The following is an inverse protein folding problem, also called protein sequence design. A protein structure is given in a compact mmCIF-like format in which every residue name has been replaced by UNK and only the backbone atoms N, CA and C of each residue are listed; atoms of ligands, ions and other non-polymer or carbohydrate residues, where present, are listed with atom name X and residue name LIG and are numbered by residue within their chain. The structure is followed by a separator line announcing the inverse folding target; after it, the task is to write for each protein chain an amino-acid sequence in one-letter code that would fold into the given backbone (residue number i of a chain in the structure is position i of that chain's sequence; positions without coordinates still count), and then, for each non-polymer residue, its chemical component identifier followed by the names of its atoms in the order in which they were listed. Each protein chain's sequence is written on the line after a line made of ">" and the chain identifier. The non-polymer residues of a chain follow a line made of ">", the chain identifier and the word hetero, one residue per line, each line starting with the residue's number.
data_IF_612453810439
#
_entry.id   IF_612453810439
#
_cell.length_a   1.000
_cell.length_b   1.000
_cell.length_c   1.000
_cell.angle_alpha   90.00
_cell.angle_beta   90.00
_cell.angle_gamma   90.00
#
_symmetry.space_group_name_H-M   'P 1'
#
loop_
_entity.id
_entity.type
_entity.pdbx_description
1 polymer ?
#
# COMPACT_ATOMS: atom_id res chain seq x y z
N UNK A 1 17.52 -49.99 -28.39
CA UNK A 1 17.76 -49.26 -27.31
C UNK A 1 18.21 -47.83 -27.86
N UNK A 2 18.38 -47.31 -28.95
CA UNK A 2 18.80 -45.38 -28.73
C UNK A 2 17.78 -44.69 -28.43
N UNK A 3 16.64 -45.32 -28.80
CA UNK A 3 14.98 -44.46 -28.58
C UNK A 3 14.82 -43.77 -27.42
N UNK A 4 15.36 -44.54 -26.24
CA UNK A 4 14.76 -44.42 -24.66
C UNK A 4 16.18 -43.61 -24.30
N UNK A 5 16.93 -43.18 -24.74
CA UNK A 5 17.93 -42.38 -24.23
C UNK A 5 17.52 -40.82 -24.67
N UNK A 6 17.45 -40.56 -25.37
CA UNK A 6 16.46 -39.28 -25.96
C UNK A 6 14.91 -38.64 -25.17
N UNK A 7 14.45 -39.33 -24.63
CA UNK A 7 13.29 -39.48 -24.29
C UNK A 7 13.47 -39.16 -22.83
N UNK A 8 14.53 -39.88 -22.16
CA UNK A 8 15.03 -39.08 -20.89
C UNK A 8 15.65 -38.25 -20.34
N UNK A 9 16.60 -37.67 -21.41
CA UNK A 9 17.45 -36.79 -21.51
C UNK A 9 16.27 -35.35 -21.82
N UNK A 10 15.33 -35.08 -22.39
CA UNK A 10 14.19 -34.28 -22.57
C UNK A 10 13.69 -34.28 -21.01
N UNK A 11 13.02 -35.41 -20.77
CA UNK A 11 12.19 -34.61 -19.25
C UNK A 11 13.56 -34.39 -18.35
N UNK A 12 14.55 -34.81 -18.28
CA UNK A 12 15.58 -34.03 -17.27
C UNK A 12 16.13 -33.14 -17.53
N UNK A 13 15.87 -32.08 -18.90
CA UNK A 13 16.14 -30.79 -19.09
C UNK A 13 15.12 -29.96 -18.79
N UNK A 14 13.83 -30.74 -19.14
CA UNK A 14 12.49 -29.48 -18.83
C UNK A 14 12.63 -29.90 -16.70
N UNK A 15 12.99 -30.75 -16.35
CA UNK A 15 12.66 -30.77 -14.84
C UNK A 15 13.56 -29.66 -14.51
N UNK A 16 15.04 -29.95 -14.86
CA UNK A 16 15.74 -29.22 -14.47
C UNK A 16 15.43 -27.49 -14.83
N UNK A 17 14.58 -26.90 -15.65
CA UNK A 17 14.18 -25.91 -16.04
C UNK A 17 13.16 -25.25 -15.38
N UNK A 18 11.95 -26.21 -14.98
CA UNK A 18 11.11 -25.99 -14.19
C UNK A 18 11.33 -25.87 -12.94
N UNK A 19 12.60 -26.51 -12.10
CA UNK A 19 12.81 -26.55 -10.51
C UNK A 19 13.77 -25.24 -10.78
N UNK A 20 14.58 -24.92 -11.89
CA UNK A 20 15.13 -23.34 -11.68
C UNK A 20 14.12 -22.26 -11.85
N UNK A 21 13.13 -22.13 -12.61
CA UNK A 21 12.11 -21.62 -11.99
C UNK A 21 11.05 -21.22 -10.54
N UNK A 22 10.96 -22.65 -10.53
CA UNK A 22 10.74 -22.51 -9.28
C UNK A 22 11.27 -22.53 -7.86
N UNK A 23 12.73 -22.40 -7.93
CA UNK A 23 14.01 -22.73 -7.08
C UNK A 23 14.18 -20.71 -6.89
N UNK A 24 13.85 -20.00 -8.23
CA UNK A 24 14.22 -18.47 -8.36
C UNK A 24 12.79 -18.11 -7.79
N UNK A 25 11.89 -18.51 -7.54
CA UNK A 25 10.81 -17.64 -6.58
C UNK A 25 11.06 -18.03 -5.08
N UNK A 26 11.65 -19.22 -4.01
CA UNK A 26 11.83 -19.56 -3.38
C UNK A 26 13.20 -18.93 -2.34
N UNK A 27 14.14 -18.62 -3.70
CA UNK A 27 15.17 -17.21 -3.19
C UNK A 27 14.65 -16.37 -2.54
N UNK A 28 14.18 -15.62 -1.77
CA UNK A 28 14.11 -14.80 -1.44
C UNK A 28 14.99 -13.03 -1.68
N UNK A 29 15.60 -13.69 -2.97
CA UNK A 29 16.08 -12.60 -3.90
C UNK A 29 15.15 -11.65 -3.95
N UNK A 30 15.35 -10.51 -3.55
CA UNK A 30 15.02 -9.27 -3.96
C UNK A 30 14.17 -9.03 -5.63
N UNK A 31 13.27 -9.20 -6.27
CA UNK A 31 12.63 -9.35 -6.83
C UNK A 31 12.70 -7.78 -7.40
N UNK A 32 13.79 -7.58 -7.91
CA UNK A 32 13.78 -6.26 -8.93
C UNK A 32 13.20 -6.11 -9.89
N UNK A 33 11.61 -6.25 -10.45
CA UNK A 33 11.43 -6.10 -11.24
C UNK A 33 11.79 -5.45 -12.41
N UNK A 34 12.83 -5.94 -13.23
CA UNK A 34 13.21 -4.82 -14.49
C UNK A 34 12.15 -3.75 -15.14
N UNK A 35 13.20 -2.21 -14.90
CA UNK A 35 12.50 -1.09 -15.60
C UNK A 35 11.91 -1.87 -16.97
N UNK A 36 10.66 -1.61 -16.65
CA UNK A 36 10.32 -2.14 -18.07
C UNK A 36 10.70 -1.32 -19.59
N UNK A 37 10.83 -1.71 -20.39
CA UNK A 37 10.71 -0.78 -21.55
C UNK A 37 10.01 0.44 -21.45
N UNK A 38 8.57 0.67 -20.83
CA UNK A 38 7.89 1.58 -21.02
C UNK A 38 7.99 2.66 -19.68
N UNK A 39 9.23 2.51 -19.23
CA UNK A 39 9.48 3.90 -18.22
C UNK A 39 8.70 3.76 -16.91
N UNK A 40 8.14 2.79 -16.49
CA UNK A 40 7.15 2.58 -15.34
C UNK A 40 7.69 3.02 -14.07
N UNK A 41 9.37 3.23 -14.30
CA UNK A 41 9.94 3.44 -12.71
C UNK A 41 10.83 4.55 -13.00
N UNK A 42 10.11 5.61 -14.13
CA UNK A 42 10.24 7.15 -13.93
C UNK A 42 10.52 7.63 -12.47
N UNK A 43 11.29 7.89 -11.86
CA UNK A 43 11.39 8.69 -10.61
C UNK A 43 11.53 9.74 -10.40
N UNK A 44 10.79 10.41 -12.13
CA UNK A 44 10.56 12.16 -12.63
C UNK A 44 9.03 11.81 -12.17
N UNK A 45 8.04 11.23 -12.16
CA UNK A 45 6.85 11.11 -11.73
C UNK A 45 6.40 11.02 -10.19
N UNK A 46 6.85 10.74 -9.50
CA UNK A 46 7.27 10.57 -8.19
C UNK A 46 6.16 11.83 -7.47
N UNK A 47 6.76 13.15 -7.68
CA UNK A 47 5.60 14.72 -7.82
C UNK A 47 4.33 14.25 -8.29
N UNK A 48 3.46 13.46 -8.65
CA UNK A 48 2.39 13.12 -8.98
C UNK A 48 1.87 12.12 -8.19
N UNK A 49 2.12 11.61 -6.92
CA UNK A 49 1.71 10.76 -5.77
C UNK A 49 0.12 11.54 -5.60
N UNK A 50 -1.17 10.99 -5.87
CA UNK A 50 -2.58 11.43 -5.35
C UNK A 50 -2.72 10.34 -3.82
N UNK A 51 -4.34 11.32 -4.13
CA UNK A 51 -5.05 10.06 -2.95
C UNK A 51 -5.45 8.96 -3.07
N UNK A 52 -5.92 8.30 -1.91
CA UNK A 52 -6.21 6.96 -1.96
C UNK A 52 -7.45 6.48 -2.00
N UNK A 53 -8.43 7.59 -2.03
CA UNK A 53 -9.44 7.69 -2.61
C UNK A 53 -10.07 7.76 -3.85
N UNK A 54 -11.11 7.48 -4.12
CA UNK A 54 -12.02 7.88 -5.69
C UNK A 54 -12.77 8.80 -5.45
N UNK A 55 -13.44 9.31 -4.44
CA UNK A 55 -14.33 10.32 -4.23
C UNK A 55 -13.82 10.53 -2.73
N UNK A 56 -14.01 11.63 -2.13
CA UNK A 56 -14.21 12.85 -0.96
C UNK A 56 -15.54 12.24 -0.21
N UNK A 57 -16.32 11.93 -0.86
CA UNK A 57 -17.64 11.61 -0.25
C UNK A 57 -17.29 10.29 0.43
N UNK A 58 -15.94 9.33 -0.03
CA UNK A 58 -16.25 8.00 0.84
C UNK A 58 -15.13 8.00 2.31
N UNK A 59 -14.79 9.36 2.61
CA UNK A 59 -14.38 9.65 3.88
C UNK A 59 -15.30 10.03 4.45
N UNK A 60 -15.49 8.88 5.72
CA UNK A 60 -16.48 9.56 6.69
C UNK A 60 -15.95 10.51 8.18
N UNK A 61 -14.14 10.50 8.07
CA UNK A 61 -13.66 11.25 8.91
C UNK A 61 -11.79 11.21 8.80
N UNK A 62 -11.30 12.51 9.35
CA UNK A 62 -9.83 12.61 8.60
C UNK A 62 -10.06 12.61 10.32
N UNK A 63 -8.88 12.47 10.97
CA UNK A 63 -7.97 12.49 12.21
C UNK A 63 -6.32 12.95 12.56
N UNK A 64 -5.69 11.79 12.26
CA UNK A 64 -4.31 11.66 12.19
C UNK A 64 -3.62 12.31 10.99
N UNK A 65 -2.71 13.08 10.64
CA UNK A 65 -1.32 13.14 10.05
C UNK A 65 -0.40 12.66 10.21
N UNK A 66 1.03 12.86 9.22
CA UNK A 66 2.12 12.41 9.80
C UNK A 66 2.56 13.32 10.46
N UNK A 67 3.29 13.30 11.46
CA UNK A 67 4.22 13.71 12.58
C UNK A 67 5.37 13.44 13.17
N UNK A 68 6.59 14.08 13.42
CA UNK A 68 7.95 13.50 13.45
C UNK A 68 7.98 13.72 15.40
N UNK A 69 7.05 14.47 15.89
CA UNK A 69 6.85 14.78 17.17
C UNK A 69 5.19 15.24 18.16
N UNK A 70 5.27 15.16 19.30
CA UNK A 70 3.87 14.98 19.91
C UNK A 70 3.51 16.50 19.52
N UNK A 71 4.06 17.46 19.05
CA UNK A 71 3.69 18.58 19.29
C UNK A 71 2.67 18.55 17.72
N UNK A 72 1.69 17.87 17.56
CA UNK A 72 0.57 17.92 16.60
C UNK A 72 -0.59 18.15 17.10
N UNK A 73 -1.71 17.76 16.86
CA UNK A 73 -3.20 18.04 17.09
C UNK A 73 -3.63 17.00 17.63
N UNK A 74 -2.82 15.92 17.41
CA UNK A 74 -3.82 14.11 17.99
C UNK A 74 -2.54 13.77 19.05
N UNK A 75 -1.15 14.31 18.98
CA UNK A 75 -0.76 14.72 20.63
C UNK A 75 0.25 13.19 20.28
N UNK A 76 1.02 12.79 19.71
CA UNK A 76 2.09 11.78 19.51
C UNK A 76 2.43 11.64 18.09
N UNK A 77 3.54 10.85 18.02
CA UNK A 77 4.54 10.71 16.79
C UNK A 77 3.50 9.46 16.19
N UNK A 78 3.59 9.98 14.59
CA UNK A 78 2.52 9.06 13.52
C UNK A 78 3.29 9.21 12.12
N UNK A 79 3.75 7.73 11.70
CA UNK A 79 4.25 7.95 11.00
C UNK A 79 3.74 7.86 9.40
N UNK A 80 2.53 7.98 9.16
CA UNK A 80 1.30 8.06 7.76
C UNK A 80 0.39 8.82 7.55
N UNK A 81 -0.76 8.69 7.34
CA UNK A 81 -1.96 9.85 7.27
C UNK A 81 -3.11 8.49 7.49
N UNK A 82 -3.96 8.53 8.41
CA UNK A 82 -5.37 7.77 8.52
C UNK A 82 -6.29 8.39 8.35
N UNK A 83 -7.01 7.59 6.26
CA UNK A 83 -8.15 7.41 6.21
C UNK A 83 -9.45 6.68 6.88
N UNK A 84 -10.39 7.53 7.50
CA UNK A 84 -11.17 6.88 7.88
C UNK A 84 -12.25 6.66 6.81
N UNK A 85 -12.47 5.85 6.58
CA UNK A 85 -13.42 5.34 4.80
C UNK A 85 -14.66 5.10 5.75
N UNK A 86 -15.72 5.23 4.83
CA UNK A 86 -17.09 4.75 4.58
C UNK A 86 -17.03 3.03 4.19
N UNK A 87 -18.00 1.93 5.21
CA UNK A 87 -17.88 0.54 4.86
C UNK A 87 -18.05 0.59 3.08
N UNK A 88 -17.15 -0.36 2.49
CA UNK A 88 -17.23 -0.53 1.43
C UNK A 88 -16.62 0.06 0.39
N UNK A 89 -16.24 1.55 0.61
CA UNK A 89 -15.96 2.18 0.07
C UNK A 89 -14.05 1.45 -0.64
N UNK A 90 -14.46 2.01 -1.94
CA UNK A 90 -13.16 2.15 -2.48
C UNK A 90 -11.84 2.46 -2.21
N UNK A 91 -10.47 1.88 -1.92
CA UNK A 91 -8.99 2.40 -2.06
C UNK A 91 -8.39 2.10 -2.74
N UNK A 92 -7.71 3.24 -3.44
CA UNK A 92 -6.89 3.49 -4.81
C UNK A 92 -5.97 3.72 -4.80
N UNK A 93 -4.64 3.24 -5.66
CA UNK A 93 -3.21 3.35 -5.63
C UNK A 93 -3.15 4.58 -6.02
N UNK A 94 -2.76 5.45 -5.01
CA UNK A 94 -1.94 6.66 -4.85
C UNK A 94 -0.93 6.95 -5.99
N UNK A 95 0.22 5.92 -6.35
CA UNK A 95 0.74 6.46 -7.03
C UNK A 95 1.22 4.68 -8.02
N UNK A 96 2.04 4.74 -9.10
CA UNK A 96 2.25 3.71 -9.92
C UNK A 96 3.13 2.83 -9.11
N UNK A 97 3.07 0.82 -9.44
CA UNK A 97 4.25 0.27 -8.19
C UNK A 97 4.02 -1.00 -8.87
N UNK A 98 4.54 -2.00 -8.07
CA UNK A 98 4.57 -3.36 -7.97
C UNK A 98 4.33 -3.48 -6.80
N UNK A 99 2.85 -4.58 -6.41
CA UNK A 99 2.30 -4.89 -5.15
C UNK A 99 3.65 -5.74 -4.74
N UNK A 100 4.68 -5.71 -3.72
CA UNK A 100 5.94 -6.50 -3.43
C UNK A 100 5.45 -7.61 -2.01
N UNK A 101 4.35 -7.11 -1.21
CA UNK A 101 3.91 -7.50 -0.18
C UNK A 101 2.52 -7.61 0.71
N UNK A 102 1.99 -8.31 0.70
CA UNK A 102 0.87 -8.36 2.02
C UNK A 102 1.10 -9.00 3.06
N UNK A 103 1.12 -8.22 4.58
CA UNK A 103 1.49 -8.55 5.71
C UNK A 103 0.28 -8.77 6.05
N UNK A 104 -0.43 -10.00 6.83
CA UNK A 104 -1.89 -10.07 7.45
C UNK A 104 -1.09 -10.70 8.83
N UNK A 105 -1.84 -9.84 10.03
CA UNK A 105 -1.52 -9.84 11.57
C UNK A 105 -2.45 -8.74 12.47
N UNK A 106 -2.07 -8.75 13.32
CA UNK A 106 -2.40 -7.70 14.29
C UNK A 106 -1.96 -7.04 15.03
N UNK A 107 -1.46 -5.37 14.82
CA UNK A 107 -0.95 -4.58 15.92
C UNK A 107 -0.59 -5.23 16.83
N UNK A 108 0.31 -5.13 17.61
CA UNK A 108 1.18 -5.62 18.35
C UNK A 108 0.02 -5.31 19.83
N UNK A 109 0.26 -5.89 20.63
CA UNK A 109 -0.84 -5.58 21.84
C UNK A 109 -1.78 -5.09 22.20
N UNK A 110 -2.93 -4.80 20.78
CA UNK A 110 -4.16 -4.48 20.09
C UNK A 110 -5.35 -5.60 19.99
N UNK A 111 -6.15 -5.03 19.63
CA UNK A 111 -7.53 -6.14 18.98
C UNK A 111 -7.55 -5.47 17.96
N UNK A 112 -6.75 -4.84 17.60
CA UNK A 112 -7.06 -4.21 15.59
C UNK A 112 -6.31 -5.12 14.69
N UNK A 113 -6.69 -5.92 13.74
CA UNK A 113 -5.87 -6.37 13.04
C UNK A 113 -5.35 -5.68 11.77
N UNK A 114 -4.30 -5.81 11.10
CA UNK A 114 -3.33 -5.44 10.02
C UNK A 114 -4.21 -6.12 8.99
N UNK A 115 -4.17 -5.92 7.41
CA UNK A 115 -4.31 -5.82 6.57
C UNK A 115 -3.26 -5.46 5.47
N UNK A 116 -1.81 -5.28 5.64
CA UNK A 116 -1.10 -4.14 5.16
C UNK A 116 -0.17 -4.59 3.60
N UNK A 117 -0.31 -3.88 2.62
CA UNK A 117 0.25 -4.01 1.67
C UNK A 117 0.79 -3.09 1.24
N UNK A 118 2.45 -3.56 0.69
CA UNK A 118 3.61 -2.73 0.26
C UNK A 118 4.29 -2.38 -1.35
N UNK A 119 3.46 -1.22 -1.64
CA UNK A 119 3.57 -1.20 -3.20
C UNK A 119 4.99 -0.21 -3.67
N UNK A 120 6.01 -0.99 -4.04
CA UNK A 120 6.83 -0.07 -4.84
C UNK A 120 6.89 0.71 -5.99
N UNK A 121 7.30 1.61 -5.94
CA UNK A 121 8.16 2.51 -7.14
C UNK A 121 8.46 2.27 -7.38
N UNK A 122 9.64 2.43 -6.98
CA UNK A 122 10.65 2.29 -7.52
C UNK A 122 12.42 1.91 -6.07
N UNK A 123 13.52 1.86 -6.71
CA UNK A 123 14.44 1.27 -6.17
C UNK A 123 14.52 1.52 -4.26
N UNK A 124 13.55 3.11 -4.14
CA UNK A 124 14.18 4.18 -2.74
C UNK A 124 12.87 4.25 -2.27
N UNK A 125 11.64 4.19 -2.59
CA UNK A 125 10.12 4.53 -2.51
C UNK A 125 9.49 3.57 -2.74
N UNK A 126 8.48 3.08 -1.46
CA UNK A 126 7.55 2.24 -1.07
C UNK A 126 6.80 2.84 -0.27
N UNK A 127 5.51 2.79 -0.83
CA UNK A 127 4.18 3.03 -0.28
C UNK A 127 3.42 1.75 0.82
N UNK A 128 2.57 2.07 1.81
CA UNK A 128 2.27 1.00 2.39
C UNK A 128 1.11 1.46 2.68
N UNK A 129 0.08 0.31 1.98
CA UNK A 129 -1.53 0.48 2.47
C UNK A 129 -1.94 -0.29 3.65
N UNK A 130 -2.14 0.19 5.06
CA UNK A 130 -2.57 -0.86 6.12
C UNK A 130 -3.96 -0.63 6.14
N UNK A 131 -4.59 -1.42 6.17
CA UNK A 131 -6.37 -1.77 6.25
C UNK A 131 -5.97 -2.13 7.57
N UNK A 132 -6.71 -1.70 8.38
CA UNK A 132 -6.54 -1.21 10.16
C UNK A 132 -7.77 -1.30 11.02
N UNK A 133 -8.34 -2.69 11.61
CA UNK A 133 -9.85 -2.63 12.14
C UNK A 133 -9.78 -3.63 13.32
N UNK A 134 -10.47 -3.34 14.32
CA UNK A 134 -10.98 -3.49 15.66
C UNK A 134 -11.60 -5.07 15.09
N UNK A 135 -11.38 -6.20 15.60
CA UNK A 135 -12.28 -7.59 15.38
C UNK A 135 -11.17 -8.87 15.28
N UNK A 136 -11.82 -9.74 14.77
CA UNK A 136 -11.61 -11.09 15.27
C UNK A 136 -10.63 -11.65 14.05
N UNK A 137 -10.41 -12.59 13.81
CA UNK A 137 -9.76 -13.61 12.47
C UNK A 137 -10.97 -13.61 11.42
N UNK A 138 -12.54 -13.47 11.51
CA UNK A 138 -13.31 -13.77 11.18
C UNK A 138 -13.42 -12.13 10.09
N UNK A 139 -13.40 -11.00 10.50
CA UNK A 139 -13.06 -9.87 10.05
C UNK A 139 -12.06 -9.71 9.41
N UNK A 140 -10.68 -9.52 9.95
CA UNK A 140 -9.85 -10.02 9.00
C UNK A 140 -9.39 -11.03 7.76
N UNK A 141 -10.04 -12.04 7.70
CA UNK A 141 -10.45 -12.82 6.68
C UNK A 141 -11.66 -12.10 5.81
N UNK A 142 -12.36 -11.53 6.31
CA UNK A 142 -13.27 -10.75 4.92
C UNK A 142 -12.87 -9.48 4.27
N UNK A 143 -11.92 -8.95 5.39
CA UNK A 143 -11.19 -7.70 4.99
C UNK A 143 -9.75 -8.20 3.88
N UNK A 144 -9.41 -9.34 4.22
CA UNK A 144 -8.63 -9.96 3.12
C UNK A 144 -9.36 -10.22 1.79
N UNK A 145 -10.32 -10.79 1.66
CA UNK A 145 -11.55 -11.33 0.51
C UNK A 145 -11.44 -9.87 0.11
N UNK A 146 -11.64 -9.36 0.52
CA UNK A 146 -12.24 -7.73 -0.95
C UNK A 146 -10.61 -6.95 -0.88
N UNK A 147 -9.42 -7.63 -1.17
CA UNK A 147 -8.37 -6.88 -2.04
C UNK A 147 -9.03 -7.25 -3.83
N UNK A 148 -8.64 -6.75 -4.31
CA UNK A 148 -8.81 -6.89 -5.69
C UNK A 148 -7.11 -6.82 -6.16
N UNK A 149 -5.80 -6.84 -5.26
CA UNK A 149 -4.86 -7.10 -6.14
C UNK A 149 -4.01 -8.49 -5.05
N UNK A 150 -2.66 -8.46 -5.70
CA UNK A 150 -1.67 -9.94 -5.22
C UNK A 150 -0.44 -9.83 -5.56
N UNK A 151 0.23 -10.09 -4.53
CA UNK A 151 2.11 -10.23 -4.90
C UNK A 151 2.18 -10.37 -6.63
N UNK A 152 2.45 -9.52 -7.04
CA UNK A 152 3.47 -9.20 -8.35
C UNK A 152 2.47 -8.32 -9.46
N UNK A 153 1.31 -8.16 -9.00
CA UNK A 153 0.54 -7.48 -10.19
C UNK A 153 1.44 -5.87 -9.55
N UNK A 154 1.31 -5.21 -10.84
CA UNK A 154 1.49 -3.61 -11.46
C UNK A 154 0.33 -3.23 -11.08
N UNK A 155 0.16 -1.99 -10.46
CA UNK A 155 -0.31 -0.94 -10.21
C UNK A 155 -0.61 0.38 -11.28
N UNK A 156 -1.29 1.14 -11.48
CA UNK A 156 -1.24 2.38 -12.10
C UNK A 156 -2.16 3.52 -10.69
N UNK A 157 -1.67 4.52 -11.07
CA UNK A 157 -2.50 5.81 -10.37
C UNK A 157 -3.91 5.60 -10.29
N UNK A 158 -4.97 5.20 -9.42
CA UNK A 158 -6.23 5.02 -9.11
C UNK A 158 -6.87 3.93 -9.74
N UNK A 159 -5.76 2.88 -9.72
CA UNK A 159 -5.94 1.48 -9.46
C UNK A 159 -6.66 1.18 -8.73
N UNK A 160 -8.13 0.27 -8.31
CA UNK A 160 -8.29 -0.26 -7.54
C UNK A 160 -7.73 -1.53 -6.48
N UNK A 161 -7.22 -0.97 -5.16
CA UNK A 161 -6.56 -1.97 -4.56
C UNK A 161 -7.75 -2.94 -3.86
N UNK A 162 -8.70 -2.35 -3.44
CA UNK A 162 -9.80 -3.42 -2.44
C UNK A 162 -10.85 -2.53 -2.28
N UNK A 163 -11.58 -2.37 -1.30
CA UNK A 163 -12.66 -2.30 -0.49
C UNK A 163 -12.50 -2.13 1.05
N UNK A 164 -12.81 -1.14 1.41
CA UNK A 164 -12.26 -1.15 3.21
C UNK A 164 -13.59 -1.76 3.97
N UNK A 165 -13.35 -2.48 4.91
CA UNK A 165 -14.34 -2.96 5.64
C UNK A 165 -14.28 -2.12 6.83
N UNK A 166 -15.37 -1.38 7.30
CA UNK A 166 -15.30 -0.86 8.35
C UNK A 166 -16.41 -1.60 9.81
N UNK A 167 -16.29 -2.26 10.47
CA UNK A 167 -17.16 -2.83 11.69
C UNK A 167 -17.19 -1.79 13.11
N UNK A 168 -16.21 -0.66 13.10
CA UNK A 168 -16.11 -0.02 14.04
C UNK A 168 -15.62 1.53 13.90
N UNK A 169 -16.24 2.35 14.80
CA UNK A 169 -15.87 3.58 14.10
C UNK A 169 -14.19 3.89 14.20
N UNK A 170 -13.39 3.63 14.61
CA UNK A 170 -12.00 3.57 14.50
C UNK A 170 -11.34 3.35 13.38
N UNK A 171 -11.94 2.42 12.36
CA UNK A 171 -11.41 1.95 11.23
C UNK A 171 -10.78 2.57 10.60
N UNK A 172 -9.71 2.03 10.20
CA UNK A 172 -9.29 3.25 9.01
C UNK A 172 -8.26 2.69 8.07
N UNK A 173 -7.74 2.97 7.20
CA UNK A 173 -6.94 2.61 6.54
C UNK A 173 -5.22 3.77 6.53
N UNK A 174 -4.48 3.06 7.03
CA UNK A 174 -3.11 3.78 7.42
C UNK A 174 -2.81 3.55 6.37
N UNK A 175 -1.98 5.24 5.70
CA UNK A 175 -0.99 4.92 4.43
C UNK A 175 0.23 5.44 4.57
N UNK A 176 1.24 5.17 4.37
CA UNK A 176 2.58 5.77 4.85
C UNK A 176 3.61 5.50 3.25
N UNK A 177 4.02 6.44 3.33
CA UNK A 177 5.57 6.90 2.77
C UNK A 177 6.24 6.97 2.86
N UNK A 178 7.30 5.87 2.69
CA UNK A 178 9.09 5.15 2.83
C UNK A 178 9.96 5.92 1.91
N UNK A 179 10.85 6.43 2.34
CA UNK A 179 12.41 6.52 1.51
C UNK A 179 13.48 6.05 1.62
N UNK A 180 13.74 5.21 1.41
CA UNK A 180 15.09 4.22 2.03
C UNK A 180 14.55 3.77 3.03
N UNK A 181 13.20 3.28 3.60
CA UNK A 181 12.76 2.60 4.57
C UNK A 181 12.68 3.50 5.76
N UNK A 182 12.64 4.56 5.65
CA UNK A 182 12.48 5.97 6.66
C UNK A 182 10.71 6.51 6.17
N UNK A 183 9.86 6.43 6.95
CA UNK A 183 8.78 7.62 7.04
C UNK A 183 8.91 9.16 6.31
N UNK A 184 8.49 9.45 5.47
CA UNK A 184 8.29 10.69 5.32
C UNK A 184 7.20 11.60 4.72
N UNK A 185 7.27 12.44 5.37
CA UNK A 185 5.95 13.56 4.99
C UNK A 185 5.13 13.35 3.42
N UNK A 186 4.07 12.42 3.31
CA UNK A 186 3.57 12.45 2.19
C UNK A 186 3.18 13.56 0.98
N UNK A 187 3.66 15.14 1.97
CA UNK A 187 3.45 16.28 0.40
C UNK A 187 4.82 16.47 0.14
N UNK A 188 5.81 16.07 0.99
CA UNK A 188 7.02 15.93 -0.21
C UNK A 188 6.54 15.34 -1.65
N UNK A 189 6.19 14.46 -1.97
CA UNK A 189 5.70 12.80 -3.31
C UNK A 189 4.44 13.82 -3.84
N UNK A 190 3.57 14.41 -3.30
CA UNK A 190 2.34 14.75 -3.91
C UNK A 190 2.34 15.29 -4.65
N UNK A 191 1.39 15.84 -6.18
CA UNK A 191 1.18 16.16 -7.01
C UNK A 191 0.42 17.68 -5.61
N UNK A 192 0.08 18.43 -6.39
CA UNK A 192 0.10 20.04 -5.68
C UNK A 192 -1.56 20.11 -5.80
N UNK A 193 -2.04 19.94 -6.44
CA UNK A 193 -4.05 19.88 -6.82
C UNK A 193 -4.11 18.44 -6.04
N UNK A 194 -3.45 17.40 -5.95
CA UNK A 194 -3.81 16.03 -4.75
C UNK A 194 -3.44 16.68 -3.12
N UNK A 195 -2.37 17.58 -3.42
CA UNK A 195 -2.32 18.28 -2.06
C UNK A 195 -3.57 19.19 -1.56
N UNK A 196 -4.06 19.87 -2.45
CA UNK A 196 -5.12 20.41 -2.26
C UNK A 196 -6.02 20.11 -1.84
N UNK A 197 -6.64 19.11 -2.75
CA UNK A 197 -7.76 17.77 -1.92
C UNK A 197 -7.56 17.87 -0.51
N UNK A 198 -6.53 16.80 -0.26
CA UNK A 198 -6.45 17.16 0.62
C UNK A 198 -6.41 17.88 1.71
N UNK A 199 -5.77 19.31 1.58
CA UNK A 199 -6.01 20.00 2.91
C UNK A 199 -7.52 20.52 2.81
N UNK A 200 -8.41 20.63 1.52
CA UNK A 200 -10.05 21.11 1.49
C UNK A 200 -10.56 19.85 2.34
N UNK A 201 -9.92 18.37 2.18
CA UNK A 201 -11.07 17.41 3.13
C UNK A 201 -10.62 17.57 4.58
N UNK A 202 -8.89 18.01 5.15
CA UNK A 202 -8.91 18.10 6.49
C UNK A 202 -9.85 19.46 7.05
N UNK A 203 -9.54 20.72 5.80
CA UNK A 203 -10.61 22.06 6.69
C UNK A 203 -11.80 21.35 6.63
N UNK A 204 -12.55 20.21 5.77
CA UNK A 204 -13.84 19.85 6.20
C UNK A 204 -14.33 19.02 7.40
N UNK A 205 -13.58 18.50 8.50
CA UNK A 205 -13.48 17.73 9.46
C UNK A 205 -13.20 18.80 10.38
N UNK A 206 -12.19 19.89 10.44
CA UNK A 206 -11.43 20.36 11.23
C UNK A 206 -11.62 21.86 10.83
N UNK A 207 -12.76 22.55 10.90
CA UNK A 207 -13.62 23.90 10.12
C UNK A 207 -12.39 24.88 11.09
N UNK A 208 -11.49 25.70 10.33
CA UNK A 208 -10.80 26.96 11.55
C UNK A 208 -9.54 26.18 12.48
N UNK A 209 -9.57 25.33 12.64
CA UNK A 209 -8.21 24.44 13.32
C UNK A 209 -7.16 24.88 13.00
N UNK A 210 -7.19 24.83 12.14
CA UNK A 210 -5.71 25.51 10.82
C UNK A 210 -4.82 23.81 11.13
N UNK A 211 -5.66 22.78 11.20
CA UNK A 211 -4.60 21.83 10.50
C UNK A 211 -3.61 21.35 9.43
N UNK A 212 -2.71 20.87 9.57
CA UNK A 212 -1.73 20.72 8.40
C UNK A 212 -1.63 18.77 7.93
N UNK A 213 -1.12 18.55 6.92
CA UNK A 213 -1.47 17.15 6.61
C UNK A 213 0.05 16.70 7.46
N UNK A 214 0.99 17.32 7.15
CA UNK A 214 2.39 16.98 8.08
C UNK A 214 3.00 18.12 9.50
N UNK A 215 3.52 17.46 10.20
CA UNK A 215 3.90 17.71 11.72
C UNK A 215 5.20 17.32 11.68
N UNK A 216 6.24 18.41 11.59
CA UNK A 216 7.53 18.35 12.11
C UNK A 216 7.94 17.84 13.11
#
# INVERSE_FOLDING_TARGET
>A
MRKQASVIGIVLVVAITAGVFYLRGLDGGEYIAPFDNEGRYDSTILNNMGVIYSNRSDIAHWNDGYSESDSCPWGFIHNGLDYFFFNNSDVVAAAPGLVEDIDIGYIENTTFYKVGMKVRFNESVTLEYSFEGEGNEILRAQQVGMLSVRIGDWLEKGDLIGSFLRPAEYDHVHFVVYLNDVSICPRLVMAEDEYTEIMELIELFHPGDGWHLCYP
#
